data_IF_536719083596
#
_entry.id   IF_536719083596
#
_cell.length_a   1.000
_cell.length_b   1.000
_cell.length_c   1.000
_cell.angle_alpha   90.00
_cell.angle_beta   90.00
_cell.angle_gamma   90.00
#
_symmetry.space_group_name_H-M   'P 1'
#
loop_
_entity.id
_entity.type
_entity.pdbx_description
1 polymer ?
#
# COMPACT_ATOMS: atom_id res chain seq x y z
N UNK A 1 -7.91 9.98 -24.55
CA UNK A 1 -7.57 10.18 -23.15
C UNK A 1 -6.33 10.25 -22.92
N UNK A 2 -5.33 10.84 -22.79
CA UNK A 2 -3.91 10.73 -22.50
C UNK A 2 -3.98 9.48 -20.95
N UNK A 3 -3.41 8.49 -20.90
CA UNK A 3 -3.00 7.57 -20.12
C UNK A 3 -2.86 8.58 -18.65
N UNK A 4 -1.71 9.65 -18.79
CA UNK A 4 -1.22 9.99 -18.18
C UNK A 4 -2.47 10.94 -16.99
N UNK A 5 -3.64 11.43 -17.49
CA UNK A 5 -4.64 11.88 -16.96
C UNK A 5 -5.62 11.63 -16.62
N UNK A 6 -4.92 10.09 -16.26
CA UNK A 6 -6.43 8.99 -16.08
C UNK A 6 -5.85 8.47 -14.46
N UNK A 7 -4.53 7.73 -14.66
CA UNK A 7 -3.69 7.13 -13.54
C UNK A 7 -2.66 7.24 -13.48
N UNK A 8 -1.81 7.35 -12.24
CA UNK A 8 -0.47 7.47 -11.94
C UNK A 8 -0.07 6.33 -11.05
N UNK A 9 0.39 5.18 -11.07
CA UNK A 9 0.86 4.45 -10.65
C UNK A 9 2.28 4.76 -10.20
N UNK A 10 2.21 4.92 -8.61
CA UNK A 10 3.60 5.23 -7.93
C UNK A 10 4.78 4.02 -7.71
N UNK A 11 5.84 4.04 -8.34
CA UNK A 11 7.04 2.58 -7.47
C UNK A 11 7.66 3.10 -6.33
N UNK A 12 7.66 2.61 -5.12
CA UNK A 12 8.24 3.11 -3.84
C UNK A 12 9.60 2.49 -3.61
N UNK A 13 10.70 2.76 -3.72
CA UNK A 13 11.97 2.63 -3.29
C UNK A 13 12.66 3.61 -2.25
N UNK A 14 13.06 2.75 -1.15
CA UNK A 14 13.88 3.64 0.31
C UNK A 14 15.68 3.05 -0.22
N UNK A 15 16.09 2.57 -1.32
CA UNK A 15 16.96 2.25 -1.46
C UNK A 15 17.59 2.24 -3.16
N UNK A 16 18.39 2.10 -3.60
CA UNK A 16 18.51 1.34 -5.13
C UNK A 16 17.96 0.75 -5.29
N UNK A 17 17.54 0.26 -6.61
CA UNK A 17 17.25 -1.34 -7.13
C UNK A 17 16.56 -0.98 -8.01
N UNK A 18 16.85 -2.22 -9.33
CA UNK A 18 16.13 -2.43 -10.65
C UNK A 18 14.37 -2.61 -10.13
N UNK A 19 13.77 -1.65 -10.70
CA UNK A 19 12.31 -1.39 -10.49
C UNK A 19 11.96 -2.42 -12.20
N UNK A 20 11.16 -2.09 -12.22
CA UNK A 20 9.91 -2.33 -13.48
C UNK A 20 10.00 -1.88 -14.10
N UNK A 21 10.45 -1.53 -15.57
CA UNK A 21 10.47 -0.24 -16.28
C UNK A 21 8.43 -0.42 -17.43
N UNK A 22 7.80 0.05 -17.16
CA UNK A 22 6.91 0.67 -18.40
C UNK A 22 6.07 1.61 -17.73
N UNK A 23 5.45 1.97 -18.59
CA UNK A 23 4.85 3.35 -19.14
C UNK A 23 3.99 3.77 -18.23
N UNK A 24 3.40 2.92 -17.58
CA UNK A 24 2.66 2.63 -16.33
C UNK A 24 2.87 3.02 -14.90
N UNK A 25 4.26 3.20 -14.59
CA UNK A 25 4.66 3.33 -13.86
C UNK A 25 5.49 4.12 -13.58
N UNK A 26 5.24 5.10 -12.00
CA UNK A 26 6.63 6.27 -11.86
C UNK A 26 6.93 6.34 -11.03
N UNK A 27 8.42 6.14 -10.97
CA UNK A 27 9.46 5.91 -9.55
C UNK A 27 9.65 6.91 -9.01
N UNK A 28 9.88 6.51 -8.02
CA UNK A 28 9.42 7.05 -6.68
C UNK A 28 10.44 6.75 -5.56
N UNK A 29 11.12 7.72 -5.08
CA UNK A 29 12.21 7.73 -3.87
C UNK A 29 11.64 7.92 -2.77
N UNK A 30 12.00 7.59 -1.86
CA UNK A 30 12.23 8.62 -0.82
C UNK A 30 12.63 9.25 0.33
N UNK A 31 13.78 9.45 -0.58
CA UNK A 31 15.31 10.15 -0.36
C UNK A 31 15.99 11.09 -1.76
N UNK A 32 16.64 11.66 -1.46
CA UNK A 32 16.92 13.08 -2.87
C UNK A 32 18.32 12.17 -2.97
N UNK A 33 19.30 11.78 -1.95
CA UNK A 33 20.21 11.05 -1.95
C UNK A 33 20.58 9.80 -2.42
N UNK A 34 19.34 8.99 -2.31
CA UNK A 34 19.33 7.72 -3.55
C UNK A 34 19.30 7.96 -4.88
N UNK A 35 19.29 8.55 -5.57
CA UNK A 35 19.06 8.82 -6.87
C UNK A 35 19.98 9.77 -7.22
N UNK A 36 21.09 10.49 -6.66
CA UNK A 36 22.39 11.29 -6.51
C UNK A 36 21.67 12.65 -7.46
N UNK A 37 22.15 12.52 -8.68
CA UNK A 37 21.56 14.22 -9.12
C UNK A 37 21.03 13.96 -10.55
N UNK A 38 20.06 12.95 -10.63
CA UNK A 38 18.88 12.79 -11.12
C UNK A 38 17.63 13.24 -11.00
N UNK A 39 17.82 14.90 -11.15
CA UNK A 39 16.74 15.69 -10.73
C UNK A 39 15.35 15.07 -11.74
N UNK A 40 15.27 14.40 -13.01
CA UNK A 40 13.79 13.97 -13.53
C UNK A 40 13.20 12.94 -12.44
N UNK A 41 13.75 12.29 -11.58
CA UNK A 41 13.32 11.42 -10.71
C UNK A 41 12.68 12.18 -9.46
N UNK A 42 11.60 11.56 -9.13
CA UNK A 42 10.84 11.80 -7.84
C UNK A 42 11.23 11.80 -6.55
N UNK A 43 11.26 12.76 -5.62
CA UNK A 43 11.90 11.77 -4.31
C UNK A 43 11.09 12.64 -3.33
N UNK A 44 10.13 11.94 -2.14
CA UNK A 44 9.19 12.15 -1.49
C UNK A 44 9.54 12.63 -0.22
N UNK A 45 11.03 13.22 -0.15
CA UNK A 45 11.71 14.14 1.17
C UNK A 45 12.04 15.69 0.16
N UNK A 46 11.19 16.11 -0.86
CA UNK A 46 11.21 17.26 -0.98
C UNK A 46 9.45 17.93 -1.42
N UNK A 47 9.49 19.45 -1.14
CA UNK A 47 8.19 20.11 -0.79
C UNK A 47 7.83 19.84 0.26
N UNK A 48 6.70 19.64 0.14
CA UNK A 48 5.87 19.41 1.70
C UNK A 48 5.81 17.74 1.77
N UNK A 49 6.47 17.76 2.84
CA UNK A 49 6.61 16.23 3.12
C UNK A 49 6.99 15.96 4.73
N UNK A 50 6.97 14.59 5.22
CA UNK A 50 6.74 14.08 6.53
C UNK A 50 7.95 12.83 6.30
N UNK A 51 9.00 12.96 5.74
CA UNK A 51 10.36 12.35 5.28
C UNK A 51 11.35 11.90 6.32
N UNK A 52 10.87 13.24 7.34
CA UNK A 52 12.00 12.82 8.78
C UNK A 52 11.61 12.24 9.53
N UNK A 53 9.78 11.46 9.53
CA UNK A 53 9.36 10.66 10.10
C UNK A 53 9.35 9.37 9.10
N UNK A 54 10.26 9.23 8.26
CA UNK A 54 9.68 7.71 7.40
C UNK A 54 9.99 6.57 8.42
N UNK A 55 10.56 6.79 9.40
CA UNK A 55 11.01 5.25 10.28
C UNK A 55 9.52 4.79 10.67
N UNK A 56 8.66 5.74 11.25
CA UNK A 56 7.61 5.22 11.50
C UNK A 56 6.41 5.35 10.64
N UNK A 57 6.62 6.23 9.80
CA UNK A 57 5.18 5.76 8.87
C UNK A 57 5.47 5.47 7.39
N UNK A 58 6.70 4.96 7.17
CA UNK A 58 7.04 4.10 6.32
C UNK A 58 6.44 4.74 4.40
N UNK A 59 6.10 3.85 4.37
CA UNK A 59 5.36 4.22 2.82
C UNK A 59 4.28 5.49 3.01
N UNK A 60 3.43 4.71 3.69
CA UNK A 60 2.48 6.59 4.02
C UNK A 60 3.48 8.30 4.19
N UNK A 61 4.79 8.10 4.31
CA UNK A 61 5.78 9.09 3.88
C UNK A 61 5.28 9.58 2.61
N UNK A 62 5.20 8.52 1.81
CA UNK A 62 5.43 8.91 0.27
C UNK A 62 3.78 9.12 -0.47
N UNK A 63 2.78 8.57 0.38
CA UNK A 63 1.68 8.82 0.19
C UNK A 63 1.17 10.26 0.61
N UNK A 64 1.71 10.91 1.51
CA UNK A 64 1.51 11.92 2.17
C UNK A 64 1.79 12.81 0.83
N UNK A 65 3.38 12.78 0.84
CA UNK A 65 4.00 13.56 -0.22
C UNK A 65 2.99 13.49 -1.96
N UNK A 66 2.41 12.65 -2.08
CA UNK A 66 1.61 12.23 -3.43
C UNK A 66 0.59 13.13 -3.12
N UNK A 67 0.16 13.23 -2.21
CA UNK A 67 -1.10 13.93 -1.39
C UNK A 67 -1.14 15.21 -1.71
N UNK A 68 -0.07 15.89 -1.33
CA UNK A 68 0.12 17.44 -0.53
C UNK A 68 1.02 17.69 -2.06
N UNK A 69 1.69 17.27 -2.82
CA UNK A 69 2.67 17.59 -4.12
C UNK A 69 2.16 17.70 -5.16
N UNK A 70 1.35 16.46 -5.82
CA UNK A 70 0.79 15.97 -7.03
C UNK A 70 -0.91 16.57 -7.01
N UNK A 71 -1.03 16.79 -8.35
CA UNK A 71 -3.07 16.59 -8.86
C UNK A 71 -3.22 15.59 -8.73
N UNK A 72 -4.32 15.32 -7.94
CA UNK A 72 -4.49 13.45 -7.96
C UNK A 72 -5.62 12.92 -9.19
N UNK A 73 -4.93 12.45 -9.91
CA UNK A 73 -5.67 11.89 -11.40
C UNK A 73 -6.81 11.36 -11.07
N UNK A 74 -7.68 10.55 -12.34
CA UNK A 74 -9.08 9.74 -11.60
C UNK A 74 -8.26 8.34 -10.75
N UNK A 75 -7.52 7.61 -10.97
CA UNK A 75 -7.03 6.76 -10.12
C UNK A 75 -5.54 6.82 -10.05
N UNK A 76 -5.08 6.34 -8.82
CA UNK A 76 -3.81 6.86 -8.00
C UNK A 76 -3.30 4.78 -7.55
N UNK A 77 -2.46 4.96 -7.78
CA UNK A 77 -1.74 3.63 -6.76
C UNK A 77 -0.26 3.81 -6.67
N UNK A 78 -0.29 2.79 -5.45
CA UNK A 78 1.07 2.39 -5.08
C UNK A 78 1.81 1.02 -4.59
N UNK A 79 2.79 1.00 -5.72
CA UNK A 79 3.14 -0.71 -5.27
C UNK A 79 4.73 0.20 -4.54
N UNK A 80 5.62 -1.14 -4.77
CA UNK A 80 6.78 -1.14 -4.13
C UNK A 80 7.73 -1.58 -4.61
N UNK A 81 9.06 -1.05 -4.86
CA UNK A 81 10.22 -1.57 -5.56
C UNK A 81 10.01 -3.04 -5.25
N UNK A 82 9.85 -3.79 -4.64
CA UNK A 82 9.58 -5.46 -4.62
C UNK A 82 8.77 -6.26 -4.60
N UNK A 83 7.37 -5.10 -4.48
CA UNK A 83 6.05 -5.92 -4.71
C UNK A 83 5.09 -5.11 -5.20
N UNK A 84 4.64 -5.85 -6.60
CA UNK A 84 3.17 -5.68 -7.50
C UNK A 84 2.04 -6.12 -7.29
N UNK A 85 1.38 -5.64 -7.91
CA UNK A 85 -0.22 -6.51 -8.41
C UNK A 85 -0.39 -6.62 -9.74
N UNK A 86 -0.24 -8.04 -10.02
CA UNK A 86 -0.80 -8.51 -11.35
C UNK A 86 -1.86 -7.99 -11.54
N UNK A 87 -1.87 -7.31 -12.90
CA UNK A 87 -3.39 -7.19 -13.41
C UNK A 87 -4.02 -8.11 -14.49
N UNK A 88 -3.54 -9.47 -14.49
CA UNK A 88 -3.63 -10.93 -14.90
C UNK A 88 -4.15 -12.01 -14.16
N UNK A 89 -5.04 -12.25 -14.27
CA UNK A 89 -5.63 -13.76 -13.49
C UNK A 89 -4.74 -15.40 -13.49
N UNK A 90 -4.54 -15.96 -12.86
CA UNK A 90 -3.50 -17.54 -12.37
C UNK A 90 -2.34 -17.12 -13.33
N UNK A 91 -1.51 -16.14 -13.15
CA UNK A 91 -0.10 -16.05 -13.34
C UNK A 91 0.92 -16.57 -12.54
N UNK A 92 1.84 -17.65 -12.81
CA UNK A 92 3.15 -17.86 -12.26
C UNK A 92 4.33 -17.17 -12.09
N UNK A 93 4.71 -17.84 -11.41
CA UNK A 93 6.09 -16.51 -11.22
C UNK A 93 7.40 -17.15 -12.44
N UNK A 94 8.40 -15.93 -12.76
CA UNK A 94 9.30 -15.95 -13.79
C UNK A 94 10.41 -15.71 -13.35
N UNK A 95 11.76 -15.73 -14.33
CA UNK A 95 13.02 -15.47 -13.81
C UNK A 95 13.50 -14.48 -14.82
N UNK A 96 12.74 -14.38 -15.71
CA UNK A 96 12.70 -13.40 -17.22
C UNK A 96 12.06 -12.07 -17.41
N UNK A 97 13.16 -11.48 -16.73
CA UNK A 97 12.39 -9.88 -16.70
C UNK A 97 11.97 -9.11 -17.69
N UNK A 98 12.44 -9.75 -19.28
CA UNK A 98 12.12 -9.46 -19.92
C UNK A 98 10.59 -9.56 -20.05
N UNK A 99 9.82 -10.49 -20.19
CA UNK A 99 8.70 -10.96 -20.27
C UNK A 99 7.46 -10.22 -19.06
N UNK A 100 7.70 -9.84 -18.42
CA UNK A 100 7.12 -9.36 -16.67
C UNK A 100 6.31 -8.29 -17.25
N UNK A 101 6.34 -7.37 -18.28
CA UNK A 101 5.17 -6.82 -18.84
C UNK A 101 4.42 -7.41 -19.00
N UNK A 102 4.20 -8.28 -20.15
CA UNK A 102 3.38 -8.89 -20.85
C UNK A 102 2.87 -10.09 -19.68
N UNK A 103 3.54 -10.92 -19.28
CA UNK A 103 3.33 -11.87 -18.40
C UNK A 103 1.97 -11.83 -17.10
N UNK A 104 2.51 -10.22 -16.58
CA UNK A 104 1.37 -9.42 -15.42
C UNK A 104 0.62 -8.40 -15.81
N UNK A 105 0.92 -8.16 -17.29
CA UNK A 105 -0.26 -7.47 -17.55
C UNK A 105 -0.27 -5.67 -17.20
N UNK A 106 1.19 -5.46 -17.44
CA UNK A 106 2.02 -4.33 -17.06
C UNK A 106 1.90 -3.13 -17.88
N UNK A 107 0.54 -3.01 -18.77
CA UNK A 107 0.69 -1.99 -20.24
C UNK A 107 -0.46 -1.35 -19.66
N UNK A 108 -1.29 0.07 -20.87
CA UNK A 108 -2.32 0.34 -20.48
C UNK A 108 -3.57 -0.02 -21.08
N UNK A 109 -3.07 -1.35 -21.69
CA UNK A 109 -4.74 -1.93 -22.28
C UNK A 109 -5.10 -3.16 -20.94
N UNK A 110 -4.48 -3.38 -20.53
CA UNK A 110 -4.75 -4.44 -19.58
C UNK A 110 -5.12 -3.34 -18.22
N UNK A 111 -4.63 -2.24 -18.09
CA UNK A 111 -4.83 -1.07 -16.89
C UNK A 111 -6.67 -0.60 -16.84
N UNK A 112 -6.43 -0.26 -18.16
CA UNK A 112 -7.85 0.13 -18.51
C UNK A 112 -8.53 -0.72 -18.54
N UNK A 113 -8.84 -2.09 -19.10
CA UNK A 113 -9.66 -3.28 -18.90
C UNK A 113 -10.03 -3.18 -17.32
N UNK A 114 -8.88 -3.50 -16.49
CA UNK A 114 -9.22 -3.73 -14.82
C UNK A 114 -9.96 -2.57 -14.45
N UNK A 115 -9.39 -1.28 -14.11
CA UNK A 115 -10.31 0.04 -14.11
C UNK A 115 -11.64 -0.25 -14.57
N UNK A 116 -12.09 -0.61 -15.82
CA UNK A 116 -13.38 -0.44 -16.01
C UNK A 116 -14.83 -0.36 -15.41
N UNK A 117 -14.60 -1.20 -14.24
CA UNK A 117 -15.54 -1.47 -13.40
C UNK A 117 -15.23 -1.90 -11.74
N UNK A 118 -14.05 -0.83 -11.24
CA UNK A 118 -13.48 -1.02 -10.25
C UNK A 118 -12.92 0.37 -9.47
N UNK A 119 -13.17 0.13 -8.54
CA UNK A 119 -12.92 1.73 -7.69
C UNK A 119 -11.89 1.75 -6.79
N UNK A 120 -11.33 -0.18 -6.18
CA UNK A 120 -10.26 -0.22 -5.95
C UNK A 120 -10.18 -1.78 -6.09
N UNK A 121 -8.33 -1.34 -6.94
CA UNK A 121 -7.73 -3.03 -7.04
C UNK A 121 -6.90 -2.89 -5.60
N UNK A 122 -7.19 -4.35 -5.33
CA UNK A 122 -5.96 -4.69 -4.16
C UNK A 122 -5.63 -6.12 -4.25
N UNK A 123 -4.36 -6.53 -3.84
CA UNK A 123 -4.05 -7.98 -3.56
C UNK A 123 -4.25 -8.80 -3.01
N UNK A 124 -4.68 -10.05 -3.13
CA UNK A 124 -4.87 -11.45 -2.11
C UNK A 124 -4.88 -11.24 -0.80
N UNK A 125 -6.08 -11.08 -0.34
CA UNK A 125 -5.97 -10.82 1.12
C UNK A 125 -5.45 -11.97 2.03
N UNK A 126 -4.67 -12.07 2.94
CA UNK A 126 -3.77 -12.61 3.45
C UNK A 126 -5.17 -13.44 4.90
N UNK A 127 -4.84 -14.78 4.28
CA UNK A 127 -5.83 -15.16 5.62
C UNK A 127 -5.58 -15.78 6.91
N UNK A 128 -5.49 -15.20 8.00
CA UNK A 128 -4.86 -15.38 9.38
C UNK A 128 -5.24 -16.42 9.99
N UNK A 129 -6.33 -17.76 9.43
CA UNK A 129 -6.20 -19.24 10.38
C UNK A 129 -5.08 -19.96 9.66
N UNK A 130 -4.67 -19.87 8.47
CA UNK A 130 -3.86 -20.35 8.01
C UNK A 130 -2.29 -20.17 9.03
N UNK A 131 -2.00 -19.41 9.79
CA UNK A 131 -1.08 -19.13 10.80
C UNK A 131 -1.56 -19.33 12.15
N UNK A 132 -3.02 -20.23 12.13
CA UNK A 132 -3.20 -20.29 13.79
C UNK A 132 -3.60 -18.88 14.46
N UNK A 133 -4.24 -18.30 13.69
CA UNK A 133 -4.74 -16.56 14.43
C UNK A 133 -6.18 -16.50 13.91
N UNK A 134 -6.94 -15.88 14.57
CA UNK A 134 -8.41 -15.97 14.82
C UNK A 134 -8.43 -14.75 13.54
N UNK A 135 -8.67 -13.80 14.10
CA UNK A 135 -8.56 -12.53 13.15
C UNK A 135 -7.63 -11.82 13.01
N UNK A 136 -7.77 -10.19 12.78
CA UNK A 136 -7.10 -9.05 12.53
C UNK A 136 -6.40 -8.33 13.93
N UNK A 137 -7.78 -8.18 14.99
CA UNK A 137 -7.65 -7.99 16.10
C UNK A 137 -6.62 -8.66 17.13
N UNK A 138 -6.71 -10.06 16.64
CA UNK A 138 -6.09 -11.05 17.32
C UNK A 138 -4.48 -11.07 16.70
N UNK A 139 -4.10 -10.83 15.65
CA UNK A 139 -3.34 -11.05 14.59
C UNK A 139 -2.16 -9.40 14.99
N UNK A 140 -2.95 -8.65 15.35
CA UNK A 140 -2.29 -7.15 15.47
C UNK A 140 -1.49 -7.33 17.15
N UNK A 141 -2.24 -7.60 18.22
CA UNK A 141 -2.64 -7.54 19.48
C UNK A 141 -1.01 -8.66 19.48
N UNK A 142 -1.01 -9.72 18.67
CA UNK A 142 0.41 -10.69 18.81
C UNK A 142 1.71 -9.66 18.37
N UNK A 143 1.69 -9.22 17.27
CA UNK A 143 3.05 -8.82 16.85
C UNK A 143 3.12 -7.52 17.01
N UNK A 144 2.30 -6.67 17.32
CA UNK A 144 2.38 -5.23 17.45
C UNK A 144 1.78 -4.32 18.69
N UNK A 145 2.59 -3.08 19.45
CA UNK A 145 1.73 -2.63 20.19
C UNK A 145 0.33 -2.29 20.56
N UNK A 146 -0.43 -3.08 21.19
CA UNK A 146 -2.13 -3.10 21.32
C UNK A 146 -2.40 -1.44 21.44
N UNK A 147 -1.94 -1.08 22.63
CA UNK A 147 -2.33 0.68 22.78
C UNK A 147 -2.37 1.35 21.56
N UNK A 148 -1.92 0.96 20.11
CA UNK A 148 -1.82 1.98 19.08
C UNK A 148 -3.37 1.87 18.46
N UNK A 149 -3.55 0.66 17.92
CA UNK A 149 -4.77 0.45 17.29
C UNK A 149 -6.03 0.58 18.25
N UNK A 150 -6.03 0.33 20.04
CA UNK A 150 -6.78 0.50 20.81
C UNK A 150 -7.52 2.58 20.71
N UNK A 151 -6.41 3.02 21.02
CA UNK A 151 -6.04 4.60 21.06
C UNK A 151 -6.69 4.99 19.28
N UNK A 152 -6.36 4.59 18.83
CA UNK A 152 -7.18 4.46 17.01
C UNK A 152 -8.64 4.61 17.08
N UNK A 153 -8.96 3.27 17.44
CA UNK A 153 -10.19 2.83 17.46
C UNK A 153 -11.01 3.89 18.22
N UNK A 154 -10.97 4.49 19.36
CA UNK A 154 -11.36 5.69 20.64
C UNK A 154 -11.22 6.76 19.72
N UNK A 155 -10.23 7.41 19.15
CA UNK A 155 -9.98 8.79 18.28
C UNK A 155 -11.24 7.84 17.32
N UNK A 156 -11.70 6.80 16.62
CA UNK A 156 -12.64 6.58 14.92
C UNK A 156 -14.18 6.45 16.04
N UNK A 157 -14.00 6.43 16.97
CA UNK A 157 -15.15 6.68 17.75
C UNK A 157 -15.71 7.64 17.91
N UNK A 158 -14.86 8.89 18.68
CA UNK A 158 -15.06 10.35 18.87
C UNK A 158 -15.22 10.63 17.56
N UNK A 159 -14.63 10.96 16.65
CA UNK A 159 -14.24 11.63 15.53
C UNK A 159 -15.50 11.31 14.59
N UNK A 160 -15.29 9.80 14.11
CA UNK A 160 -15.69 9.38 12.80
C UNK A 160 -17.00 8.07 13.28
N UNK A 161 -17.72 8.27 14.12
CA UNK A 161 -18.96 7.21 15.14
C UNK A 161 -19.60 6.50 13.88
N UNK A 162 -19.75 6.71 12.69
CA UNK A 162 -20.11 6.15 11.23
C UNK A 162 -19.36 4.73 11.32
N UNK A 163 -18.02 4.85 11.76
CA UNK A 163 -17.36 3.92 11.29
C UNK A 163 -17.51 2.38 12.02
N UNK A 164 -18.15 2.82 13.66
CA UNK A 164 -18.34 1.83 14.56
C UNK A 164 -18.20 0.68 14.17
N UNK A 165 -19.54 0.55 13.48
CA UNK A 165 -19.70 -1.08 13.21
C UNK A 165 -18.23 -1.94 12.15
N UNK A 166 -18.22 -0.95 11.25
CA UNK A 166 -16.78 -1.33 10.03
C UNK A 166 -15.86 -1.72 11.06
N UNK A 167 -15.11 -0.83 12.24
CA UNK A 167 -14.26 -1.24 12.72
C UNK A 167 -14.57 -2.90 13.46
N UNK A 168 -15.70 -2.72 13.72
CA UNK A 168 -15.74 -4.31 14.33
C UNK A 168 -15.99 -5.15 13.44
N UNK A 169 -16.58 -4.86 12.11
CA UNK A 169 -16.54 -5.75 10.52
C UNK A 169 -15.14 -6.66 10.37
N UNK A 170 -14.44 -5.29 10.26
CA UNK A 170 -12.70 -5.82 9.80
C UNK A 170 -11.92 -5.99 10.79
N UNK A 171 -12.36 -5.71 12.22
CA UNK A 171 -11.15 -6.60 13.13
C UNK A 171 -11.55 -8.13 13.66
N UNK A 172 -13.09 -8.52 13.31
CA UNK A 172 -13.32 -9.91 13.38
C UNK A 172 -13.01 -10.05 12.24
N UNK A 173 -12.82 -10.02 11.08
CA UNK A 173 -12.18 -10.78 9.45
C UNK A 173 -10.84 -11.59 9.93
N UNK A 174 -11.10 -13.05 9.01
CA UNK A 174 -10.49 -13.30 9.14
C UNK A 174 -9.43 -13.28 7.90
N UNK A 175 -9.90 -12.81 7.27
CA UNK A 175 -8.60 -12.33 5.64
C UNK A 175 -8.86 -10.87 6.18
N UNK A 176 -7.65 -10.19 5.87
CA UNK A 176 -7.17 -8.96 5.45
C UNK A 176 -6.66 -8.43 4.28
N UNK A 177 -6.95 -7.28 3.71
CA UNK A 177 -5.81 -6.47 2.36
C UNK A 177 -4.27 -6.83 2.81
N UNK A 178 -3.18 -6.55 3.02
CA UNK A 178 -1.92 -6.56 3.92
C UNK A 178 -0.90 -6.04 2.02
N UNK A 179 0.06 -5.61 2.82
CA UNK A 179 1.50 -4.81 2.08
C UNK A 179 1.36 -3.57 2.01
N UNK A 180 0.50 -3.01 2.13
CA UNK A 180 0.05 -1.17 1.55
C UNK A 180 0.00 -1.42 0.18
N UNK A 181 -0.92 -2.15 -0.49
CA UNK A 181 -0.64 -1.80 -2.39
C UNK A 181 -2.20 -1.95 -2.51
N UNK A 182 -2.26 -0.45 -3.74
CA UNK A 182 -3.70 -0.24 -3.46
C UNK A 182 -3.47 0.46 -5.60
N UNK A 183 -4.77 -0.21 -6.03
CA UNK A 183 -4.95 1.20 -7.20
C UNK A 183 -6.40 1.47 -6.79
N UNK A 184 -7.15 2.83 -6.66
CA UNK A 184 -7.87 3.15 -6.06
C UNK A 184 -8.25 4.37 -6.98
N UNK A 185 -9.44 5.00 -7.27
CA UNK A 185 -10.14 6.29 -7.34
C UNK A 185 -9.34 6.96 -6.84
N UNK A 186 -9.10 8.50 -7.38
CA UNK A 186 -8.57 9.83 -6.82
C UNK A 186 -9.15 10.18 -5.62
N UNK A 187 -10.85 10.12 -5.90
CA UNK A 187 -11.36 11.16 -4.28
C UNK A 187 -12.08 10.09 -3.58
N UNK A 188 -11.30 8.52 -3.64
CA UNK A 188 -11.39 7.46 -2.18
C UNK A 188 -9.91 7.95 -1.78
N UNK A 189 -8.75 8.04 -2.51
CA UNK A 189 -7.50 8.31 -1.90
C UNK A 189 -7.15 9.42 -1.06
N UNK A 190 -7.99 10.90 -1.84
CA UNK A 190 -8.05 11.99 -0.82
C UNK A 190 -9.07 12.05 0.55
N UNK A 191 -10.09 10.96 0.60
CA UNK A 191 -10.95 11.03 1.99
C UNK A 191 -9.74 9.66 2.50
N UNK A 192 -9.39 8.72 2.20
CA UNK A 192 -8.30 7.95 3.07
C UNK A 192 -7.43 9.21 3.74
N UNK A 193 -6.66 9.60 2.75
CA UNK A 193 -5.33 10.35 2.85
C UNK A 193 -5.88 11.44 4.12
N UNK A 194 -7.14 11.96 4.26
CA UNK A 194 -7.31 13.38 5.08
C UNK A 194 -8.40 12.24 6.43
N UNK A 195 -8.46 11.05 6.31
CA UNK A 195 -9.01 10.46 7.16
C UNK A 195 -7.62 9.83 8.05
N UNK A 196 -7.26 9.10 7.67
CA UNK A 196 -6.28 8.25 7.92
C UNK A 196 -4.87 9.39 9.05
N UNK A 197 -4.58 10.48 8.53
CA UNK A 197 -3.54 11.40 8.88
C UNK A 197 -4.29 11.89 9.93
N UNK A 198 -5.26 12.64 9.66
CA UNK A 198 -6.01 13.16 11.11
C UNK A 198 -5.90 11.82 12.44
N UNK A 199 -6.29 10.74 12.08
CA UNK A 199 -6.32 9.49 13.13
C UNK A 199 -4.77 9.30 13.65
N UNK A 200 -3.80 9.46 12.66
CA UNK A 200 -2.20 9.75 13.21
C UNK A 200 -1.91 11.01 14.10
N UNK A 201 -2.25 12.13 13.61
CA UNK A 201 -2.24 13.29 13.85
C UNK A 201 -2.69 13.13 15.45
N UNK A 202 -3.70 12.89 15.89
CA UNK A 202 -4.24 12.13 16.97
C UNK A 202 -3.59 11.49 18.02
N UNK A 203 -3.53 10.10 17.64
CA UNK A 203 -1.97 9.38 18.12
C UNK A 203 -0.93 9.83 18.54
N UNK A 204 -0.68 10.61 17.96
CA UNK A 204 1.12 11.46 18.18
C UNK A 204 0.44 12.45 19.42
N UNK A 205 -0.51 12.57 19.51
CA UNK A 205 -1.39 13.79 20.73
C UNK A 205 -1.23 12.93 22.04
N UNK A 206 -1.50 11.38 21.77
CA UNK A 206 -2.32 10.97 23.04
C UNK A 206 -1.21 9.65 23.45
N UNK A 207 -0.43 9.85 22.70
CA UNK A 207 0.58 8.95 22.91
C UNK A 207 2.05 9.13 23.04
N UNK A 208 3.19 8.72 23.38
CA UNK A 208 4.42 8.45 23.43
C UNK A 208 4.87 7.64 22.08
N UNK A 209 5.51 8.07 21.07
CA UNK A 209 5.55 7.55 20.16
C UNK A 209 6.80 7.33 20.27
N UNK A 210 7.31 5.93 19.55
CA UNK A 210 8.72 5.53 18.98
C UNK A 210 8.86 5.89 17.88
N UNK A 211 9.32 6.59 17.12
CA UNK A 211 9.48 7.38 16.01
C UNK A 211 11.13 6.31 15.15
N UNK A 212 11.73 5.54 15.61
CA UNK A 212 12.26 4.39 15.25
C UNK A 212 11.59 3.20 14.92
N UNK A 213 10.00 2.62 14.69
CA UNK A 213 9.89 1.74 14.74
C UNK A 213 8.45 2.45 13.82
N UNK A 214 8.08 1.02 12.55
CA UNK A 214 7.24 1.42 11.80
C UNK A 214 5.53 1.14 11.98
N UNK A 215 5.54 1.59 13.32
CA UNK A 215 4.27 0.96 14.13
C UNK A 215 2.74 1.89 13.09
N UNK A 216 3.29 2.91 12.59
CA UNK A 216 2.53 3.71 11.78
C UNK A 216 1.75 2.90 10.36
N UNK A 217 2.98 2.53 9.97
CA UNK A 217 2.62 1.55 8.59
C UNK A 217 1.85 0.29 9.14
N UNK A 218 2.33 -0.59 9.62
CA UNK A 218 1.66 -1.45 10.39
C UNK A 218 0.08 -1.52 10.70
N UNK A 219 0.00 -0.29 11.67
CA UNK A 219 -1.23 0.54 12.13
C UNK A 219 -1.98 0.46 10.72
N UNK A 220 -1.85 1.21 9.97
CA UNK A 220 -2.10 1.79 8.70
C UNK A 220 -2.88 0.61 7.83
N UNK A 221 -2.01 -0.35 7.68
CA UNK A 221 -3.04 -1.76 7.01
C UNK A 221 -3.88 -2.60 7.74
N UNK A 222 -3.98 -1.79 9.09
CA UNK A 222 -5.53 -2.38 9.66
C UNK A 222 -6.59 -1.29 9.20
N UNK A 223 -6.29 -0.09 9.14
CA UNK A 223 -6.84 1.06 9.39
C UNK A 223 -7.70 1.08 7.87
N UNK A 224 -6.94 0.84 6.98
CA UNK A 224 -6.87 0.37 5.55
C UNK A 224 -7.96 -0.13 5.33
N UNK A 225 -8.34 -1.84 6.30
CA UNK A 225 -9.08 -2.66 5.81
C UNK A 225 -11.05 -1.58 6.63
N UNK A 226 -10.61 -1.30 7.50
CA UNK A 226 -11.45 -0.36 8.57
C UNK A 226 -12.22 0.67 7.17
N UNK A 227 -11.52 1.27 6.66
CA UNK A 227 -11.31 2.50 5.59
C UNK A 227 -12.61 1.52 4.64
N UNK A 228 -11.68 0.66 3.92
CA UNK A 228 -12.44 -0.25 2.89
C UNK A 228 -13.96 -0.87 2.79
N UNK A 229 -14.23 -1.52 4.37
CA UNK A 229 -15.34 -1.91 4.83
C UNK A 229 -16.61 -0.66 4.77
N UNK A 230 -16.09 0.51 5.27
CA UNK A 230 -16.96 1.70 5.09
C UNK A 230 -17.33 2.14 4.00
N UNK A 231 -16.49 2.17 3.17
CA UNK A 231 -16.62 2.51 1.70
C UNK A 231 -17.77 1.82 1.27
N UNK A 232 -17.52 0.14 0.97
CA UNK A 232 -18.41 -0.59 0.78
C UNK A 232 -19.51 -0.60 1.54
N UNK A 233 -19.89 -0.81 2.41
CA UNK A 233 -21.36 -0.59 3.12
C UNK A 233 -22.04 1.08 2.80
N UNK A 234 -20.96 1.93 2.48
CA UNK A 234 -21.86 3.26 2.46
C UNK A 234 -22.12 3.99 0.96
N UNK A 235 -21.64 3.53 0.38
CA UNK A 235 -20.86 3.76 -1.30
C UNK A 235 -21.45 2.94 -2.22
N UNK A 236 -20.98 1.13 -1.56
CA UNK A 236 -21.03 -0.12 -2.67
C UNK A 236 -20.12 0.13 -3.61
N UNK A 237 -18.46 0.42 -3.04
CA UNK A 237 -17.46 0.46 -4.01
C UNK A 237 -17.33 -0.70 -4.71
N UNK A 238 -16.95 -1.07 -5.97
CA UNK A 238 -16.40 -2.30 -6.35
C UNK A 238 -14.55 -2.51 -6.07
N UNK A 239 -14.59 -3.76 -5.04
CA UNK A 239 -13.30 -3.65 -5.18
C UNK A 239 -12.52 -5.18 -5.66
N UNK A 240 -11.52 -5.30 -6.46
CA UNK A 240 -11.05 -5.95 -7.59
C UNK A 240 -9.77 -6.16 -6.90
N UNK A 241 -9.57 -7.74 -6.86
CA UNK A 241 -8.53 -8.78 -6.14
C UNK A 241 -7.44 -9.29 -7.14
N UNK A 242 -6.57 -9.03 -7.30
CA UNK A 242 -5.38 -10.06 -8.06
C UNK A 242 -4.07 -10.36 -7.42
N UNK A 243 -3.54 -11.12 -7.76
CA UNK A 243 -2.27 -11.83 -7.17
C UNK A 243 -1.53 -10.43 -7.21
N UNK A 244 -0.61 -10.74 -5.84
CA UNK A 244 0.64 -9.83 -5.77
C UNK A 244 1.50 -10.43 -6.53
N UNK A 245 3.17 -9.95 -6.76
CA UNK A 245 4.06 -10.27 -7.64
C UNK A 245 5.28 -9.92 -7.14
N UNK A 246 5.98 -10.66 -5.98
CA UNK A 246 7.46 -10.21 -5.37
C UNK A 246 8.51 -10.64 -6.72
N UNK A 247 9.15 -9.27 -6.28
CA UNK A 247 10.66 -9.54 -7.05
C UNK A 247 11.55 -10.01 -5.88
N UNK A 248 12.31 -11.06 -6.02
CA UNK A 248 13.61 -11.43 -4.98
C UNK A 248 14.73 -11.49 -5.92
N UNK A 249 15.95 -10.90 -5.56
CA UNK A 249 17.15 -11.29 -5.84
C UNK A 249 17.80 -12.66 -5.61
N UNK A 250 18.06 -13.37 -5.68
CA UNK A 250 19.13 -14.73 -5.80
C UNK A 250 20.69 -14.18 -5.45
N UNK A 251 20.86 -15.32 -4.97
CA UNK A 251 22.26 -15.73 -4.69
C UNK A 251 23.68 -15.07 -6.08
N UNK A 252 23.03 -15.28 -7.04
CA UNK A 252 23.35 -15.04 -7.97
C UNK A 252 22.82 -13.45 -8.99
N UNK A 253 22.63 -12.66 -8.08
CA UNK A 253 21.71 -11.28 -9.08
C UNK A 253 20.76 -11.33 -9.74
N UNK A 254 20.10 -12.64 -9.77
CA UNK A 254 19.09 -12.70 -10.85
C UNK A 254 17.79 -12.53 -10.21
N UNK A 255 16.84 -11.74 -10.70
CA UNK A 255 15.77 -11.22 -10.10
C UNK A 255 14.74 -11.96 -10.51
N UNK A 256 14.27 -13.05 -9.85
CA UNK A 256 13.56 -13.85 -9.71
C UNK A 256 11.76 -13.23 -9.44
N UNK A 257 10.79 -13.34 -10.15
CA UNK A 257 8.76 -13.10 -10.08
C UNK A 257 8.49 -14.04 -9.45
N UNK A 258 8.07 -13.70 -8.10
CA UNK A 258 7.49 -14.92 -7.44
C UNK A 258 5.92 -14.28 -6.98
N UNK A 259 5.25 -15.46 -6.99
CA UNK A 259 3.79 -15.30 -6.61
C UNK A 259 3.42 -16.57 -5.51
N UNK A 260 2.88 -15.74 -4.47
CA UNK A 260 2.94 -16.11 -3.38
C UNK A 260 1.87 -14.99 -2.02
N UNK A 261 2.11 -15.69 -0.99
CA UNK A 261 2.12 -14.64 0.28
C UNK A 261 3.36 -14.57 0.96
N UNK A 262 3.54 -13.41 1.46
CA UNK A 262 4.90 -13.20 2.16
C UNK A 262 5.80 -14.12 2.96
N UNK A 263 5.07 -14.70 3.80
CA UNK A 263 5.50 -16.16 4.63
C UNK A 263 6.49 -17.16 4.32
N UNK A 264 6.56 -17.14 2.81
CA UNK A 264 8.22 -17.23 2.45
C UNK A 264 8.74 -16.75 1.94
N UNK A 265 8.91 -15.21 1.76
CA UNK A 265 10.00 -14.16 1.86
C UNK A 265 10.60 -14.63 3.18
N UNK A 266 11.92 -15.35 3.15
CA UNK A 266 13.19 -14.91 4.09
C UNK A 266 13.33 -13.34 4.70
N UNK A 267 12.88 -13.04 5.90
CA UNK A 267 13.40 -11.95 6.12
C UNK A 267 14.86 -11.67 5.76
N UNK A 268 14.76 -10.83 4.92
CA UNK A 268 16.28 -10.61 4.15
C UNK A 268 16.86 -9.96 6.12
N UNK A 269 18.20 -10.81 5.78
CA UNK A 269 18.67 -10.11 6.77
C UNK A 269 19.32 -8.90 6.25
N UNK A 270 19.51 -8.11 7.76
CA UNK A 270 19.60 -6.67 7.50
C UNK A 270 20.72 -6.15 7.19
#
# INVERSE_FOLDING_TARGET
MDIDEVVDIYVISHKPYKMVESKIFTPIYTKREIVSNDYNILCSDEGDNIASENSLYAEFSTYYWVWKNRKIPKYVGFFQFRRYISFKDNVTGTNNFNEVIDKYGWNKDELENILEDCDVLVPTSLNFRMFGLGNMWSQYKRWHKSSYLNTALEIINEKYPSYEIDCFTALLSTETYYINLFIMRGDLFNRYMTWIMDIFDELKKRLVIDCNVKDFAYLGERLFNIFLVHQQRTENIKIKIKQPVYLKENASGITDFWIGDETHIPEASE
#
